data_IF_074819872621
#
_entry.id   IF_074819872621
#
_cell.length_a   1.000
_cell.length_b   1.000
_cell.length_c   1.000
_cell.angle_alpha   90.00
_cell.angle_beta   90.00
_cell.angle_gamma   90.00
#
_symmetry.space_group_name_H-M   'P 1'
#
loop_
_entity.id
_entity.type
_entity.pdbx_description
1 polymer ?
#
# COMPACT_ATOMS: atom_id res chain seq x y z
N UNK A 1 -5.22 17.71 -15.98
CA UNK A 1 -5.66 17.17 -14.59
C UNK A 1 -4.70 15.89 -14.48
N UNK A 2 -4.51 15.73 -12.74
CA UNK A 2 -3.32 14.84 -12.75
C UNK A 2 -3.48 13.48 -12.95
N UNK A 3 -2.58 12.10 -12.52
CA UNK A 3 -2.83 10.97 -12.90
C UNK A 3 -2.07 10.37 -11.63
N UNK A 4 -2.43 9.34 -10.61
CA UNK A 4 -2.14 8.59 -10.09
C UNK A 4 -1.25 7.12 -10.25
N UNK A 5 -0.60 6.74 -9.91
CA UNK A 5 -0.29 5.24 -9.98
C UNK A 5 0.08 4.86 -8.99
N UNK A 6 -0.67 3.76 -8.11
CA UNK A 6 -0.53 3.44 -6.53
C UNK A 6 -0.06 1.35 -6.73
N UNK A 7 0.49 1.45 -5.87
CA UNK A 7 1.12 -0.12 -5.87
C UNK A 7 0.92 -0.28 -4.00
N UNK A 8 0.22 -1.76 -3.80
CA UNK A 8 -0.30 -1.83 -2.71
C UNK A 8 0.80 -3.14 -1.94
N UNK A 9 1.35 -3.21 -1.36
CA UNK A 9 2.49 -4.26 -1.06
C UNK A 9 0.86 -5.05 0.60
N UNK A 10 1.52 -6.11 0.85
CA UNK A 10 0.44 -7.19 1.39
C UNK A 10 1.64 -7.90 2.40
N UNK A 11 0.80 -8.06 3.42
CA UNK A 11 1.60 -9.44 4.16
C UNK A 11 0.17 -10.67 4.16
N UNK A 12 0.79 -12.05 3.80
CA UNK A 12 0.13 -12.86 3.49
C UNK A 12 -0.03 -14.28 4.79
N UNK A 13 -0.96 -14.92 4.99
CA UNK A 13 -1.16 -15.49 5.95
C UNK A 13 -2.05 -16.96 6.16
N UNK A 14 -2.26 -17.72 6.81
CA UNK A 14 -3.83 -18.47 6.95
C UNK A 14 -4.81 -18.30 8.13
N UNK A 15 -5.58 -18.07 8.07
CA UNK A 15 -6.63 -18.02 8.59
C UNK A 15 -7.96 -18.99 9.21
N UNK A 16 -8.22 -19.50 10.07
CA UNK A 16 -9.45 -20.98 9.51
C UNK A 16 -9.09 -21.85 8.05
N UNK A 17 -7.59 -22.03 8.38
CA UNK A 17 -7.22 -23.12 6.81
C UNK A 17 -7.15 -22.44 5.53
N UNK A 18 -7.54 -20.97 5.25
CA UNK A 18 -7.94 -20.24 4.36
C UNK A 18 -6.63 -19.32 4.31
N UNK A 19 -6.10 -18.65 3.42
CA UNK A 19 -5.15 -17.79 2.79
C UNK A 19 -5.73 -16.35 2.10
N UNK A 20 -5.29 -14.96 3.25
CA UNK A 20 -5.51 -13.86 3.62
C UNK A 20 -4.17 -13.25 3.40
N UNK A 21 -4.98 -12.01 2.63
CA UNK A 21 -3.79 -11.05 2.05
C UNK A 21 -4.56 -10.45 2.91
N UNK A 22 -3.74 -9.19 3.79
CA UNK A 22 -3.61 -8.06 4.06
C UNK A 22 -2.96 -7.14 3.15
N UNK A 23 -3.43 -5.64 3.51
CA UNK A 23 -2.55 -4.66 2.88
C UNK A 23 -2.16 -4.06 4.05
N UNK A 24 -0.83 -4.06 3.97
CA UNK A 24 0.41 -3.09 5.04
C UNK A 24 0.79 -1.99 4.77
N UNK A 25 0.26 -2.01 2.88
CA UNK A 25 1.62 -0.23 2.43
C UNK A 25 0.64 0.14 1.10
N UNK A 26 0.57 1.42 1.29
CA UNK A 26 0.04 2.09 0.25
C UNK A 26 1.46 3.17 -0.72
N UNK A 27 1.63 2.77 -1.19
CA UNK A 27 2.85 3.85 -2.25
C UNK A 27 2.17 4.35 -3.24
N UNK A 28 2.16 5.53 -3.72
CA UNK A 28 1.96 6.21 -4.84
C UNK A 28 2.50 7.58 -5.64
N UNK A 29 2.62 7.63 -6.52
CA UNK A 29 3.37 8.76 -7.29
C UNK A 29 2.28 9.37 -8.10
N UNK A 30 2.25 11.10 -8.23
CA UNK A 30 1.25 11.59 -8.42
C UNK A 30 1.82 12.33 -9.88
N UNK A 31 1.47 12.28 -10.76
CA UNK A 31 2.16 13.04 -11.60
C UNK A 31 0.96 13.77 -12.56
N UNK A 32 1.93 14.79 -13.40
CA UNK A 32 0.97 15.77 -14.06
C UNK A 32 0.88 14.96 -16.19
N UNK A 33 -0.19 15.89 -16.82
CA UNK A 33 -0.73 15.10 -18.28
C UNK A 33 0.87 14.74 -18.47
N UNK A 34 1.60 14.98 -18.71
CA UNK A 34 3.09 14.36 -19.54
C UNK A 34 3.59 13.62 -18.80
N UNK A 35 3.28 12.98 -17.29
CA UNK A 35 3.71 12.23 -16.77
C UNK A 35 4.66 12.31 -16.08
N UNK A 36 5.02 13.78 -15.54
CA UNK A 36 6.28 14.24 -14.32
C UNK A 36 5.47 13.98 -13.09
N UNK A 37 6.53 13.78 -12.37
CA UNK A 37 5.78 13.27 -11.09
C UNK A 37 5.84 14.23 -10.45
N UNK A 38 4.42 15.24 -9.84
CA UNK A 38 4.80 16.18 -9.10
C UNK A 38 4.63 15.79 -7.40
N UNK A 39 4.24 14.97 -7.21
CA UNK A 39 3.97 14.43 -5.52
C UNK A 39 4.21 13.14 -5.83
N UNK A 40 4.15 12.65 -4.15
CA UNK A 40 4.20 11.29 -4.05
C UNK A 40 3.76 10.95 -2.13
N UNK A 41 3.30 9.64 -2.24
CA UNK A 41 2.41 9.07 -1.20
C UNK A 41 3.22 7.80 -0.90
N UNK A 42 3.48 7.90 0.63
CA UNK A 42 3.42 6.27 1.13
C UNK A 42 3.17 6.53 2.41
N UNK A 43 2.66 5.48 2.45
CA UNK A 43 1.89 5.17 4.04
C UNK A 43 1.91 3.95 4.61
N UNK A 44 2.54 3.21 5.55
CA UNK A 44 2.03 1.93 6.10
C UNK A 44 0.99 2.24 6.72
N UNK A 45 0.58 0.79 7.20
CA UNK A 45 -0.72 0.38 7.60
C UNK A 45 -0.80 -0.93 9.07
N UNK A 46 -1.54 -0.41 10.05
CA UNK A 46 -1.28 -0.92 11.23
C UNK A 46 -2.46 -1.91 11.04
N UNK A 47 -1.56 -3.58 10.55
CA UNK A 47 -2.99 -4.94 10.56
C UNK A 47 -3.94 -5.03 11.66
N UNK A 48 -4.93 -5.39 11.34
CA UNK A 48 -6.39 -6.13 12.43
C UNK A 48 -6.23 -7.14 11.95
N UNK A 49 -5.72 -7.97 10.84
CA UNK A 49 -5.66 -9.60 10.89
C UNK A 49 -4.60 -10.12 11.52
N UNK A 50 -3.99 -10.16 11.06
CA UNK A 50 -2.44 -10.67 11.39
C UNK A 50 -1.37 -10.02 12.64
N UNK A 51 -1.30 -10.70 13.36
CA UNK A 51 -0.12 -10.62 14.49
C UNK A 51 1.14 -10.67 14.02
N UNK A 52 1.52 -11.36 12.98
CA UNK A 52 2.75 -11.93 12.73
C UNK A 52 3.03 -11.09 11.45
N UNK A 53 4.32 -11.10 10.76
CA UNK A 53 4.23 -10.82 9.51
C UNK A 53 4.91 -12.53 9.05
N UNK A 54 4.45 -12.46 7.65
CA UNK A 54 4.65 -13.75 7.09
C UNK A 54 6.40 -13.37 6.67
N UNK A 55 7.22 -14.54 7.38
CA UNK A 55 8.82 -14.52 7.32
C UNK A 55 9.54 -13.98 5.75
N UNK A 56 8.63 -14.42 4.66
CA UNK A 56 9.49 -14.21 3.67
C UNK A 56 8.99 -12.94 3.00
N UNK A 57 7.68 -12.24 4.17
CA UNK A 57 7.36 -10.98 2.82
C UNK A 57 8.31 -9.92 4.06
N UNK A 58 8.29 -10.58 5.51
CA UNK A 58 9.28 -9.63 6.21
C UNK A 58 10.75 -9.17 5.57
N UNK A 59 11.06 -10.50 5.29
CA UNK A 59 12.49 -10.67 4.60
C UNK A 59 12.52 -9.51 3.13
N UNK A 60 11.61 -9.91 2.13
CA UNK A 60 11.52 -9.01 0.85
C UNK A 60 11.63 -7.48 1.12
N UNK A 61 10.49 -7.35 1.92
CA UNK A 61 9.89 -5.95 2.15
C UNK A 61 10.19 -4.79 3.42
N UNK A 62 11.47 -5.97 4.02
CA UNK A 62 12.24 -5.32 5.55
C UNK A 62 11.27 -4.39 6.23
N UNK A 63 10.03 -5.19 6.29
CA UNK A 63 9.13 -4.39 7.11
C UNK A 63 8.89 -5.29 8.28
N UNK A 64 8.91 -4.91 9.79
CA UNK A 64 8.66 -5.84 10.79
C UNK A 64 6.75 -5.47 11.17
N UNK A 65 6.57 -6.23 11.81
CA UNK A 65 5.03 -6.01 12.87
C UNK A 65 5.30 -4.98 13.42
N UNK A 66 6.41 -4.57 13.97
CA UNK A 66 7.20 -2.93 15.44
C UNK A 66 6.47 -2.23 14.38
N UNK A 67 7.20 -2.24 12.98
CA UNK A 67 7.03 -1.11 12.25
C UNK A 67 5.48 -0.52 12.11
N UNK A 68 4.71 -1.37 11.74
CA UNK A 68 3.47 -1.05 11.37
C UNK A 68 2.24 -0.76 12.77
N UNK A 69 3.23 -1.27 13.92
CA UNK A 69 1.81 -1.41 14.87
C UNK A 69 1.66 0.09 15.51
N UNK A 70 2.60 1.10 15.21
CA UNK A 70 2.52 2.53 15.26
C UNK A 70 1.71 3.24 14.62
N UNK A 71 1.01 2.60 13.58
CA UNK A 71 0.13 3.35 12.47
C UNK A 71 -1.11 3.50 12.15
N UNK A 72 -1.68 4.07 11.76
CA UNK A 72 -3.03 3.77 10.93
C UNK A 72 -3.62 2.41 10.68
N UNK A 73 -5.14 2.84 10.83
CA UNK A 73 -5.53 1.26 10.17
C UNK A 73 -5.84 1.97 8.73
N UNK A 74 -6.10 0.83 8.06
CA UNK A 74 -6.18 0.65 6.74
C UNK A 74 -7.15 2.05 6.05
N UNK A 75 -8.53 2.23 6.85
CA UNK A 75 -9.49 2.97 7.35
C UNK A 75 -9.18 4.30 7.03
N UNK A 76 -8.08 4.72 7.84
CA UNK A 76 -7.91 5.74 8.29
C UNK A 76 -6.74 6.25 6.89
N UNK A 77 -6.26 5.30 6.55
CA UNK A 77 -5.16 5.03 5.23
C UNK A 77 -5.88 5.35 4.16
N UNK A 78 -6.91 4.99 3.87
CA UNK A 78 -7.10 5.20 2.76
C UNK A 78 -7.86 5.91 2.29
N UNK A 79 -8.32 6.49 3.62
CA UNK A 79 -9.04 7.84 3.40
C UNK A 79 -8.17 9.24 3.33
N UNK A 80 -7.03 8.99 3.88
CA UNK A 80 -6.04 9.56 3.26
C UNK A 80 -5.14 10.00 2.28
N UNK A 81 -5.66 8.68 1.28
CA UNK A 81 -4.49 8.50 0.17
C UNK A 81 -5.70 8.96 -1.29
N UNK A 82 -6.84 9.03 -0.84
CA UNK A 82 -8.42 9.53 -1.46
C UNK A 82 -8.36 10.87 -1.67
N UNK A 83 -8.04 11.66 -0.35
CA UNK A 83 -7.90 12.69 -0.21
C UNK A 83 -7.16 13.35 -0.67
N UNK A 84 -5.30 12.84 -1.02
CA UNK A 84 -4.29 13.25 -1.67
C UNK A 84 -4.16 13.15 -3.06
N UNK A 85 -5.47 12.00 -3.58
CA UNK A 85 -6.02 11.79 -4.87
C UNK A 85 -5.78 13.07 -5.41
N UNK A 86 -7.33 13.90 -4.80
CA UNK A 86 -8.07 15.00 -5.31
C UNK A 86 -8.55 15.10 -6.38
N UNK A 87 -8.53 15.66 -7.30
CA UNK A 87 -9.00 15.54 -8.80
C UNK A 87 -8.17 15.10 -9.92
N UNK A 88 -7.48 14.26 -9.40
CA UNK A 88 -7.14 12.72 -10.38
C UNK A 88 -7.91 11.90 -11.38
N UNK A 89 -7.75 12.78 -12.60
CA UNK A 89 -8.11 11.83 -13.48
C UNK A 89 -8.68 10.29 -13.99
N UNK A 90 -7.34 9.96 -13.19
CA UNK A 90 -6.76 8.70 -13.58
C UNK A 90 -5.99 8.23 -13.01
N UNK A 91 -6.48 6.50 -12.23
CA UNK A 91 -6.23 6.27 -10.82
C UNK A 91 -5.64 4.59 -11.40
N UNK A 92 -3.85 4.71 -11.78
CA UNK A 92 -3.80 3.50 -12.39
C UNK A 92 -3.04 2.44 -11.18
N UNK A 93 -3.68 1.02 -10.96
CA UNK A 93 -2.70 0.28 -10.26
C UNK A 93 -1.35 -0.42 -10.86
N UNK A 94 -0.54 -0.20 -9.90
CA UNK A 94 1.01 -0.57 -10.11
C UNK A 94 1.00 -2.06 -9.80
N UNK A 95 0.98 -3.32 -10.89
CA UNK A 95 1.55 -4.61 -9.92
C UNK A 95 3.13 -4.82 -10.20
N UNK A 96 3.53 -5.19 -8.79
CA UNK A 96 5.25 -5.50 -8.75
C UNK A 96 5.26 -6.94 -9.82
N UNK A 97 4.04 -7.68 -9.98
CA UNK A 97 4.89 -8.75 -10.59
C UNK A 97 4.96 -8.67 -12.14
N UNK A 98 4.23 -7.86 -12.12
CA UNK A 98 4.37 -7.13 -14.13
C UNK A 98 5.19 -6.53 -14.27
N UNK A 99 6.57 -6.38 -13.43
CA UNK A 99 8.13 -5.86 -14.03
C UNK A 99 9.08 -6.72 -13.04
N UNK A 100 8.67 -7.30 -13.10
CA UNK A 100 9.35 -8.88 -11.91
C UNK A 100 10.71 -9.26 -12.74
#
# INVERSE_FOLDING_TARGET
>A
MNKVFFDLEWNTGFLDGNSFDEIIEIGAVKTDEEYRQIDGFRRLIRPVIYRKMNPYIQKILAITMKDLQGEEPLASVAKAFFDWCGDCDTLIAWSGNDFG
#
